data_IF_623178666240
#
_entry.id   IF_623178666240
#
_cell.length_a   1.000
_cell.length_b   1.000
_cell.length_c   1.000
_cell.angle_alpha   90.00
_cell.angle_beta   90.00
_cell.angle_gamma   90.00
#
_symmetry.space_group_name_H-M   'P 1'
#
loop_
_entity.id
_entity.type
_entity.pdbx_description
1 polymer ?
#
# COMPACT_ATOMS: atom_id res chain seq x y z
N UNK A 1 -33.32 -1.32 -18.70
CA UNK A 1 -32.05 -0.26 -18.73
C UNK A 1 -32.49 1.25 -19.97
N UNK A 2 -32.80 0.85 -20.20
CA UNK A 2 -33.57 2.16 -21.44
C UNK A 2 -34.66 2.96 -20.65
N UNK A 3 -35.09 2.60 -19.83
CA UNK A 3 -35.93 3.46 -18.68
C UNK A 3 -35.48 4.08 -17.86
N UNK A 4 -34.67 3.19 -17.27
CA UNK A 4 -33.68 3.89 -15.92
C UNK A 4 -32.61 5.37 -16.78
N UNK A 5 -32.36 5.00 -17.94
CA UNK A 5 -31.54 5.94 -18.88
C UNK A 5 -32.36 7.19 -19.00
N UNK A 6 -33.25 6.96 -19.36
CA UNK A 6 -34.68 8.10 -19.49
C UNK A 6 -34.54 8.83 -18.31
N UNK A 7 -35.15 8.39 -17.51
CA UNK A 7 -35.07 8.84 -16.11
C UNK A 7 -33.91 9.59 -15.51
N UNK A 8 -32.84 8.85 -15.35
CA UNK A 8 -31.18 9.90 -15.36
C UNK A 8 -31.35 11.12 -15.93
N UNK A 9 -31.34 11.38 -17.10
CA UNK A 9 -30.95 12.16 -18.26
C UNK A 9 -32.95 13.10 -17.72
N UNK A 10 -34.13 12.95 -17.61
CA UNK A 10 -34.59 13.72 -17.00
C UNK A 10 -34.76 14.17 -15.92
N UNK A 11 -33.67 13.87 -15.32
CA UNK A 11 -33.89 14.20 -13.71
C UNK A 11 -32.39 15.35 -12.91
N UNK A 12 -31.91 15.50 -14.84
CA UNK A 12 -30.53 16.17 -14.62
C UNK A 12 -29.03 15.36 -14.46
N UNK A 13 -29.24 14.22 -14.55
CA UNK A 13 -28.17 12.77 -13.90
C UNK A 13 -27.39 12.35 -15.22
N UNK A 14 -26.17 11.78 -14.93
CA UNK A 14 -26.04 11.12 -16.05
C UNK A 14 -26.55 9.48 -16.08
N UNK A 15 -26.87 8.96 -16.43
CA UNK A 15 -27.74 7.78 -16.83
C UNK A 15 -26.26 6.48 -16.84
N UNK A 16 -25.97 5.81 -15.69
CA UNK A 16 -25.38 4.86 -15.37
C UNK A 16 -25.46 3.55 -15.33
N UNK A 17 -24.67 2.11 -15.51
CA UNK A 17 -24.52 1.43 -15.16
C UNK A 17 -24.01 0.88 -13.70
N UNK A 18 -24.78 -0.11 -13.07
CA UNK A 18 -24.42 -0.67 -11.36
C UNK A 18 -23.27 -1.30 -11.62
N UNK A 19 -22.13 -1.59 -10.70
CA UNK A 19 -21.54 -2.53 -10.86
C UNK A 19 -22.12 -3.97 -10.61
N UNK A 20 -21.30 -4.92 -10.90
CA UNK A 20 -22.12 -6.31 -10.56
C UNK A 20 -21.47 -6.55 -9.62
N UNK A 21 -22.26 -7.47 -8.54
CA UNK A 21 -22.12 -7.51 -7.46
C UNK A 21 -21.50 -9.26 -7.68
N UNK A 22 -20.38 -9.65 -7.17
CA UNK A 22 -19.22 -10.79 -7.09
C UNK A 22 -18.99 -11.63 -5.20
N UNK A 23 -19.63 -12.08 -5.34
CA UNK A 23 -19.89 -13.00 -3.58
C UNK A 23 -18.72 -13.47 -2.99
N UNK A 24 -17.88 -13.73 -4.01
CA UNK A 24 -16.76 -14.07 -3.82
C UNK A 24 -15.49 -12.59 -3.38
N UNK A 25 -15.99 -11.03 -3.91
CA UNK A 25 -15.60 -10.12 -3.68
C UNK A 25 -16.02 -9.17 -3.18
N UNK A 26 -15.87 -8.91 -2.08
CA UNK A 26 -15.69 -7.63 -1.18
C UNK A 26 -15.99 -6.09 -1.96
N UNK A 27 -15.03 -6.38 -3.03
CA UNK A 27 -14.55 -5.05 -3.67
C UNK A 27 -15.54 -4.65 -4.66
N UNK A 28 -16.50 -5.93 -5.31
CA UNK A 28 -17.71 -5.54 -6.46
C UNK A 28 -18.83 -5.31 -5.29
N UNK A 29 -19.53 -5.53 -4.61
CA UNK A 29 -19.75 -5.55 -3.24
C UNK A 29 -19.72 -3.73 -2.89
N UNK A 30 -18.85 -3.74 -2.67
CA UNK A 30 -18.39 -1.78 -2.16
C UNK A 30 -18.34 -1.41 -3.59
N UNK A 31 -17.80 -1.60 -4.77
CA UNK A 31 -18.60 -0.47 -5.68
C UNK A 31 -19.62 -0.70 -6.26
N UNK A 32 -20.58 -1.75 -5.99
CA UNK A 32 -21.87 -1.64 -6.00
C UNK A 32 -22.59 -0.62 -4.73
N UNK A 33 -22.67 -1.17 -4.16
CA UNK A 33 -23.05 -0.31 -3.20
C UNK A 33 -23.05 1.27 -2.48
N UNK A 34 -21.55 1.44 -2.74
CA UNK A 34 -21.10 2.94 -3.14
C UNK A 34 -21.93 3.59 -4.19
N UNK A 35 -22.21 2.81 -5.77
CA UNK A 35 -22.57 3.65 -6.77
C UNK A 35 -24.38 3.47 -6.03
N UNK A 36 -25.03 2.79 -5.64
CA UNK A 36 -25.93 3.16 -5.59
C UNK A 36 -26.22 3.71 -4.49
N UNK A 37 -25.68 4.11 -3.29
CA UNK A 37 -25.94 5.25 -2.77
C UNK A 37 -25.66 6.32 -2.82
N UNK A 38 -24.96 6.65 -3.93
CA UNK A 38 -25.26 8.04 -4.82
C UNK A 38 -25.84 7.91 -5.66
N UNK A 39 -26.64 7.03 -6.35
CA UNK A 39 -28.09 7.65 -7.06
C UNK A 39 -29.10 7.18 -6.01
N UNK A 40 -28.95 6.77 -4.72
CA UNK A 40 -30.24 6.55 -4.20
C UNK A 40 -31.60 7.71 -4.11
N UNK A 41 -31.50 8.95 -4.16
CA UNK A 41 -32.99 9.33 -4.10
C UNK A 41 -33.78 9.28 -5.43
N UNK A 42 -32.58 9.02 -7.09
CA UNK A 42 -33.24 8.55 -7.83
C UNK A 42 -33.86 7.25 -7.84
N UNK A 43 -33.04 6.18 -7.49
CA UNK A 43 -33.26 4.95 -7.45
C UNK A 43 -34.62 4.83 -6.13
N UNK A 44 -34.12 5.51 -5.09
CA UNK A 44 -35.99 4.86 -4.68
C UNK A 44 -36.92 5.18 -5.22
N UNK A 45 -37.14 6.66 -5.91
CA UNK A 45 -37.88 7.02 -6.60
C UNK A 45 -38.71 6.31 -7.86
N UNK A 46 -37.71 5.99 -8.38
CA UNK A 46 -37.55 5.35 -9.77
C UNK A 46 -38.28 3.61 -9.61
N UNK A 47 -37.41 3.40 -8.31
CA UNK A 47 -38.38 1.81 -7.67
C UNK A 47 -39.56 1.82 -7.01
N UNK A 48 -39.67 2.75 -6.70
CA UNK A 48 -41.44 3.04 -6.54
C UNK A 48 -42.37 3.16 -7.61
N UNK A 49 -41.97 4.08 -8.58
CA UNK A 49 -42.88 3.82 -9.50
C UNK A 49 -42.79 2.92 -10.82
N UNK A 50 -41.51 2.10 -10.44
CA UNK A 50 -41.46 1.29 -11.83
C UNK A 50 -41.29 -0.21 -11.54
N UNK A 51 -41.24 -0.49 -10.19
CA UNK A 51 -40.59 -1.99 -9.69
C UNK A 51 -41.76 -1.85 -8.45
N UNK A 52 -42.95 -2.53 -8.64
CA UNK A 52 -43.92 -2.48 -7.50
C UNK A 52 -44.04 -3.93 -6.19
N UNK A 53 -42.80 -4.23 -6.36
CA UNK A 53 -42.64 -5.42 -5.17
C UNK A 53 -41.35 -5.16 -4.78
N UNK A 54 -40.76 -4.01 -4.94
CA UNK A 54 -39.76 -3.52 -3.95
C UNK A 54 -39.93 -1.92 -3.52
N UNK A 55 -39.98 -1.99 -2.40
CA UNK A 55 -39.97 -0.38 -1.66
C UNK A 55 -38.38 -0.63 -1.07
N UNK A 56 -37.63 0.28 -0.90
CA UNK A 56 -36.75 1.08 -0.10
C UNK A 56 -36.96 1.67 0.68
N UNK A 57 -36.78 1.82 2.08
CA UNK A 57 -36.81 2.41 2.89
C UNK A 57 -35.27 3.58 3.29
N UNK A 58 -35.64 4.55 4.14
CA UNK A 58 -34.70 5.08 4.89
C UNK A 58 -33.73 4.10 5.82
N UNK A 59 -33.97 3.26 6.28
CA UNK A 59 -33.23 2.14 6.99
C UNK A 59 -32.23 1.24 6.13
N UNK A 60 -32.68 1.16 4.62
CA UNK A 60 -32.02 0.02 4.00
C UNK A 60 -30.90 0.99 3.36
N UNK A 61 -31.10 2.42 3.23
CA UNK A 61 -30.03 3.50 2.66
C UNK A 61 -28.88 3.69 4.33
N UNK A 62 -29.85 3.45 5.27
CA UNK A 62 -28.73 3.78 7.03
C UNK A 62 -27.86 2.61 6.82
N UNK A 63 -28.05 1.20 6.37
CA UNK A 63 -27.62 -0.14 6.42
C UNK A 63 -26.45 -0.33 5.41
N UNK A 64 -26.90 0.87 4.42
CA UNK A 64 -25.73 0.59 2.89
C UNK A 64 -24.67 1.62 3.31
N UNK A 65 -24.96 2.55 3.82
CA UNK A 65 -23.91 3.88 4.33
C UNK A 65 -23.16 3.07 5.39
N UNK A 66 -23.66 2.40 6.06
CA UNK A 66 -22.64 1.58 7.19
C UNK A 66 -21.76 0.98 6.55
N UNK A 67 -22.06 -0.52 6.11
CA UNK A 67 -21.90 -1.02 4.75
C UNK A 67 -20.50 -0.73 4.11
N UNK A 68 -20.71 0.35 3.20
CA UNK A 68 -20.07 1.39 2.98
C UNK A 68 -18.86 1.64 3.54
N UNK A 69 -19.18 2.13 4.36
CA UNK A 69 -18.09 3.03 5.48
C UNK A 69 -17.25 1.78 5.45
N UNK A 70 -17.67 0.29 6.26
CA UNK A 70 -16.79 -0.62 6.68
C UNK A 70 -16.07 -1.27 5.57
N UNK A 71 -16.78 -1.31 4.07
CA UNK A 71 -16.05 -2.07 2.96
C UNK A 71 -15.06 -0.66 2.60
N UNK A 72 -14.88 0.21 2.90
CA UNK A 72 -14.17 1.48 1.66
C UNK A 72 -13.15 0.87 2.43
N UNK A 73 -13.03 0.92 3.76
CA UNK A 73 -11.26 1.14 4.37
C UNK A 73 -10.31 -0.66 3.64
N UNK A 74 -11.54 -1.89 3.63
CA UNK A 74 -11.03 -2.79 2.67
C UNK A 74 -10.49 -2.23 1.24
N UNK A 75 -11.28 -1.70 0.64
CA UNK A 75 -11.45 -1.65 -0.83
C UNK A 75 -9.61 -0.35 -1.18
N UNK A 76 -9.97 0.04 0.01
CA UNK A 76 -8.68 1.43 0.06
C UNK A 76 -7.10 0.73 0.32
N UNK A 77 -7.12 -0.18 1.55
CA UNK A 77 -6.30 -0.91 1.73
C UNK A 77 -5.65 -2.15 0.24
N UNK A 78 -6.96 -2.73 -0.45
CA UNK A 78 -6.90 -3.37 -1.60
C UNK A 78 -5.95 -2.46 -2.76
N UNK A 79 -6.60 -1.86 -2.92
CA UNK A 79 -5.98 -0.61 -3.97
C UNK A 79 -4.52 -0.07 -3.45
N UNK A 80 -3.66 0.27 -2.52
CA UNK A 80 -2.68 0.44 -1.66
C UNK A 80 -1.59 -0.34 -2.03
N UNK A 81 -2.56 -1.77 -1.33
CA UNK A 81 -1.45 -2.97 -1.75
C UNK A 81 -1.42 -3.14 -2.63
N UNK A 82 -1.84 -3.26 -3.79
CA UNK A 82 -2.23 -3.40 -5.06
C UNK A 82 -1.34 -3.08 -6.23
N UNK A 83 -0.70 -1.68 -5.84
CA UNK A 83 0.45 -0.92 -6.60
C UNK A 83 1.27 -1.87 -7.41
N UNK A 84 1.94 -1.02 -8.31
CA UNK A 84 2.87 -1.27 -9.23
C UNK A 84 4.08 -0.41 -8.63
N UNK A 85 3.72 0.69 -9.04
CA UNK A 85 4.74 1.33 -9.18
C UNK A 85 4.97 2.25 -7.61
N UNK A 86 5.06 1.66 -6.62
CA UNK A 86 5.35 2.08 -5.30
C UNK A 86 5.70 1.02 -4.55
N UNK A 87 6.38 0.75 -3.33
CA UNK A 87 6.27 -0.30 -2.65
C UNK A 87 4.93 -0.32 -1.73
N UNK A 88 4.97 -1.37 -1.46
CA UNK A 88 3.65 -1.72 -0.75
C UNK A 88 3.90 -2.37 0.43
N UNK A 89 4.93 -3.37 0.52
CA UNK A 89 5.26 -3.95 1.71
C UNK A 89 5.62 -2.94 3.15
N UNK A 90 5.83 -1.81 3.05
CA UNK A 90 6.03 -1.07 4.10
C UNK A 90 4.55 -0.53 4.82
N UNK A 91 3.66 -0.33 3.45
CA UNK A 91 2.00 0.29 3.92
C UNK A 91 1.22 -0.79 4.48
N UNK A 92 1.82 -2.42 4.44
CA UNK A 92 0.56 -3.50 4.92
C UNK A 92 0.43 -3.60 6.21
N UNK A 93 1.39 -2.92 7.39
CA UNK A 93 1.24 -2.76 8.51
C UNK A 93 0.10 -1.43 9.00
N UNK A 94 0.20 -0.44 8.01
CA UNK A 94 -0.61 0.74 8.41
C UNK A 94 -2.07 0.69 7.86
N UNK A 95 -2.24 -0.65 6.55
CA UNK A 95 -3.42 -0.57 6.19
C UNK A 95 -4.65 -1.34 7.34
N UNK A 96 -3.39 -2.73 7.93
CA UNK A 96 -3.92 -3.47 8.51
C UNK A 96 -4.76 -3.02 10.44
N UNK A 97 -3.86 -1.68 10.65
CA UNK A 97 -4.31 -0.76 11.76
C UNK A 97 -5.52 -0.03 11.40
N UNK A 98 -5.84 0.63 10.14
CA UNK A 98 -6.78 0.94 9.53
C UNK A 98 -8.18 -0.27 9.70
N UNK A 99 -7.92 -1.08 8.79
CA UNK A 99 -8.96 -2.38 9.00
C UNK A 99 -9.17 -2.37 10.73
N UNK A 100 -7.91 -2.91 11.58
CA UNK A 100 -8.46 -3.26 12.60
C UNK A 100 -9.04 -1.95 13.71
N UNK A 101 -8.66 -0.75 13.07
CA UNK A 101 -9.69 0.60 13.45
C UNK A 101 -11.22 0.74 13.22
N UNK A 102 -11.48 -0.48 11.92
CA UNK A 102 -12.81 -0.21 11.22
C UNK A 102 -13.41 -1.34 11.80
N UNK A 103 -12.93 -2.77 12.87
CA UNK A 103 -13.97 -3.54 13.27
C UNK A 103 -14.33 -2.78 14.80
N UNK A 104 -12.86 -2.80 15.39
CA UNK A 104 -13.13 -1.26 16.42
C UNK A 104 -14.58 -0.60 16.76
N UNK A 105 -14.58 0.20 15.57
CA UNK A 105 -15.78 1.10 15.28
C UNK A 105 -17.03 0.40 15.20
N UNK A 106 -17.04 -0.57 14.48
CA UNK A 106 -18.40 -1.32 14.15
C UNK A 106 -18.48 -1.98 14.85
N UNK A 107 -18.05 -2.66 15.99
CA UNK A 107 -18.35 -3.95 17.09
C UNK A 107 -19.39 -3.32 17.66
N UNK A 108 -19.79 -2.63 18.10
CA UNK A 108 -20.82 -1.42 19.01
C UNK A 108 -22.46 -1.78 18.11
N UNK A 109 -21.70 -1.67 16.66
CA UNK A 109 -23.54 -1.48 15.73
C UNK A 109 -24.02 -2.81 15.49
N UNK A 110 -24.98 -2.99 16.36
CA UNK A 110 -26.02 -3.96 16.40
C UNK A 110 -26.58 -5.22 14.91
N UNK A 111 -26.26 -4.24 13.92
CA UNK A 111 -26.57 -4.88 12.81
C UNK A 111 -25.50 -5.20 11.85
N UNK A 112 -24.21 -4.69 12.47
CA UNK A 112 -23.15 -5.20 11.55
C UNK A 112 -22.36 -6.49 12.49
N UNK A 113 -22.74 -6.24 13.58
CA UNK A 113 -21.51 -6.95 15.00
C UNK A 113 -21.79 -8.70 14.28
N UNK A 114 -22.66 -8.94 13.50
CA UNK A 114 -22.34 -10.59 13.49
C UNK A 114 -21.41 -10.96 12.04
N UNK A 115 -21.54 -9.77 11.29
CA UNK A 115 -20.61 -9.93 10.27
C UNK A 115 -19.07 -9.20 10.12
N UNK A 116 -18.93 -8.24 11.28
CA UNK A 116 -17.68 -7.78 11.57
C UNK A 116 -16.93 -9.14 12.19
N UNK A 117 -17.63 -9.54 13.76
CA UNK A 117 -17.23 -10.88 14.42
C UNK A 117 -16.35 -11.72 13.10
N UNK A 118 -17.64 -12.46 12.00
CA UNK A 118 -17.24 -13.42 11.37
C UNK A 118 -15.99 -12.26 10.39
N UNK A 119 -16.08 -11.22 9.87
CA UNK A 119 -14.69 -11.13 8.96
C UNK A 119 -13.51 -10.83 10.17
N UNK A 120 -13.96 -10.52 11.35
CA UNK A 120 -12.51 -10.45 12.22
C UNK A 120 -11.83 -11.98 12.48
N UNK A 121 -12.74 -13.00 12.53
CA UNK A 121 -12.46 -14.10 13.29
C UNK A 121 -11.49 -14.57 12.06
N UNK A 122 -12.07 -14.21 10.62
CA UNK A 122 -11.45 -14.66 9.44
C UNK A 122 -10.36 -13.92 9.04
N UNK A 123 -10.49 -12.81 9.33
CA UNK A 123 -8.79 -11.86 9.19
C UNK A 123 -7.90 -12.22 9.86
N UNK A 124 -8.34 -12.93 11.62
CA UNK A 124 -7.36 -13.63 12.62
C UNK A 124 -6.27 -14.97 11.83
N UNK A 125 -6.91 -15.11 11.79
CA UNK A 125 -6.29 -16.63 10.86
C UNK A 125 -5.55 -16.86 9.93
N UNK A 126 -5.38 -15.74 9.21
CA UNK A 126 -4.08 -15.24 8.65
C UNK A 126 -3.43 -13.88 9.15
N UNK A 127 -3.67 -12.93 10.17
CA UNK A 127 -2.93 -11.70 10.54
C UNK A 127 -2.76 -11.63 11.85
N UNK A 128 -3.30 -12.86 12.80
CA UNK A 128 -2.66 -12.86 13.88
C UNK A 128 -1.97 -12.58 14.48
N UNK A 129 -0.64 -13.16 13.69
CA UNK A 129 0.77 -12.93 13.17
C UNK A 129 1.45 -12.83 11.87
N UNK A 130 1.92 -11.39 12.23
CA UNK A 130 2.49 -10.86 10.98
C UNK A 130 3.78 -11.60 10.56
N UNK A 131 3.73 -11.12 9.28
CA UNK A 131 4.67 -12.05 8.34
C UNK A 131 5.70 -11.24 9.40
N UNK A 132 7.32 -11.41 9.84
CA UNK A 132 8.27 -10.69 10.04
C UNK A 132 8.94 -9.73 8.90
N UNK A 133 8.48 -9.81 7.52
CA UNK A 133 8.70 -8.93 6.38
C UNK A 133 8.20 -8.03 6.44
N UNK A 134 7.06 -7.76 6.72
CA UNK A 134 5.81 -6.86 6.47
C UNK A 134 6.58 -5.21 7.87
N UNK A 135 6.63 -6.17 9.15
CA UNK A 135 7.38 -5.48 10.37
C UNK A 135 9.23 -4.86 10.14
N UNK A 136 9.62 -5.77 9.19
CA UNK A 136 11.17 -5.40 9.11
C UNK A 136 10.86 -4.19 8.13
N UNK A 137 10.45 -4.43 6.79
CA UNK A 137 9.59 -3.33 6.08
C UNK A 137 9.09 -1.80 6.32
N UNK A 138 8.20 -2.27 7.71
CA UNK A 138 8.00 -0.73 8.45
C UNK A 138 9.16 -0.32 9.22
N UNK A 139 10.21 -0.90 9.73
CA UNK A 139 11.31 -0.21 9.88
C UNK A 139 11.75 0.60 9.38
N UNK A 140 12.04 0.00 7.96
CA UNK A 140 12.78 0.58 7.05
C UNK A 140 11.96 1.73 5.77
N UNK A 141 10.72 2.43 6.71
CA UNK A 141 10.10 3.58 6.08
C UNK A 141 10.49 4.65 7.06
N UNK A 142 11.17 5.05 6.70
CA UNK A 142 12.06 6.57 7.91
C UNK A 142 10.71 7.47 8.57
N UNK A 143 9.77 7.67 7.57
CA UNK A 143 8.70 8.04 8.52
C UNK A 143 8.53 7.54 9.62
N UNK A 144 8.44 6.22 9.97
CA UNK A 144 8.10 5.36 10.81
C UNK A 144 8.87 5.25 12.09
N UNK A 145 8.91 5.16 13.17
CA UNK A 145 10.34 5.03 13.62
C UNK A 145 10.29 3.60 14.87
N UNK A 146 11.35 3.21 14.71
CA UNK A 146 11.59 1.61 15.15
C UNK A 146 10.86 2.09 16.37
N UNK A 147 10.74 2.64 17.31
CA UNK A 147 10.53 2.68 18.52
C UNK A 147 8.97 3.04 18.63
N UNK A 148 8.67 3.36 17.76
CA UNK A 148 7.24 3.09 17.57
C UNK A 148 6.32 2.09 17.40
N UNK A 149 6.99 0.99 16.96
CA UNK A 149 6.55 -0.14 16.74
C UNK A 149 5.70 -0.76 17.70
N UNK A 150 5.99 -0.70 18.94
CA UNK A 150 4.90 -0.96 19.57
C UNK A 150 3.93 -0.27 19.93
N UNK A 151 3.93 0.99 19.78
CA UNK A 151 2.58 1.51 19.93
C UNK A 151 1.89 1.32 18.51
N UNK A 152 2.33 0.87 17.53
CA UNK A 152 1.70 0.19 15.94
C UNK A 152 1.41 -1.00 16.51
N UNK A 153 1.76 -2.33 17.28
CA UNK A 153 1.40 -3.23 17.63
C UNK A 153 0.02 -2.98 19.03
N UNK A 154 0.12 -2.26 19.81
CA UNK A 154 -0.61 -2.10 20.78
C UNK A 154 -1.87 -1.99 20.38
N UNK A 155 -1.96 -0.55 19.37
CA UNK A 155 -2.75 -0.45 18.25
C UNK A 155 -3.56 -0.85 17.58
N UNK A 156 -3.23 -2.00 16.75
CA UNK A 156 -3.26 -3.15 16.11
C UNK A 156 -4.17 -4.52 16.99
N UNK A 157 -3.69 -4.82 18.09
CA UNK A 157 -3.99 -5.77 18.84
C UNK A 157 -4.76 -5.44 20.15
N UNK A 158 -4.33 -4.75 20.66
CA UNK A 158 -4.85 -4.24 22.25
C UNK A 158 -6.15 -3.58 22.02
N UNK A 159 -6.02 -2.20 21.19
CA UNK A 159 -6.78 -1.18 20.39
C UNK A 159 -8.25 -1.98 19.85
N UNK A 160 -7.57 -2.64 18.25
CA UNK A 160 -8.17 -2.40 16.93
C UNK A 160 -9.22 -3.90 17.42
N UNK A 161 -8.04 -4.79 17.85
CA UNK A 161 -8.49 -6.76 17.65
C UNK A 161 -9.21 -6.70 19.24
N UNK A 162 -8.47 -6.07 20.31
CA UNK A 162 -8.74 -6.58 21.76
C UNK A 162 -8.62 -8.00 22.47
N UNK A 163 -7.28 -8.81 21.56
CA UNK A 163 -6.59 -9.82 21.77
C UNK A 163 -5.14 -9.65 22.66
N UNK A 164 -4.95 -10.87 23.55
CA UNK A 164 -4.11 -11.15 23.79
C UNK A 164 -2.75 -11.29 22.98
N UNK A 165 -2.30 -10.47 22.93
CA UNK A 165 -0.37 -10.70 21.73
C UNK A 165 0.85 -10.14 22.82
N UNK A 166 1.98 -10.58 22.45
CA UNK A 166 3.29 -11.02 23.44
C UNK A 166 4.37 -9.64 22.06
N UNK A 167 3.96 -8.67 22.69
CA UNK A 167 4.21 -7.40 21.93
C UNK A 167 5.65 -6.91 22.20
N UNK A 168 5.77 -7.31 23.27
CA UNK A 168 7.19 -7.08 23.49
C UNK A 168 8.24 -8.13 22.99
N UNK A 169 7.94 -9.46 23.07
CA UNK A 169 8.24 -10.53 22.51
C UNK A 169 8.42 -10.50 21.06
N UNK A 170 7.46 -10.21 20.23
CA UNK A 170 7.35 -9.62 19.41
C UNK A 170 8.31 -8.95 18.52
N UNK A 171 8.71 -7.34 19.35
CA UNK A 171 9.41 -6.27 19.43
C UNK A 171 10.68 -7.07 18.94
N UNK A 172 11.07 -7.81 20.23
CA UNK A 172 12.45 -8.19 20.21
C UNK A 172 12.77 -9.28 19.56
N UNK A 173 11.91 -10.27 18.51
CA UNK A 173 11.88 -11.30 17.64
C UNK A 173 12.88 -9.69 16.06
N UNK A 174 11.75 -8.75 16.33
CA UNK A 174 12.09 -8.03 14.74
C UNK A 174 13.40 -7.56 14.88
N UNK A 175 13.67 -6.95 16.02
CA UNK A 175 15.24 -6.03 16.37
C UNK A 175 16.22 -7.38 15.94
N UNK A 176 16.29 -8.65 16.67
CA UNK A 176 17.35 -9.37 16.26
C UNK A 176 16.98 -9.82 14.87
N UNK A 177 15.80 -9.84 14.30
CA UNK A 177 15.69 -10.41 12.77
C UNK A 177 16.94 -9.22 11.88
N UNK A 178 16.43 -7.62 12.12
CA UNK A 178 17.03 -6.38 11.42
C UNK A 178 18.84 -6.32 11.70
N UNK A 179 19.37 -7.04 13.10
CA UNK A 179 20.74 -7.21 13.09
C UNK A 179 21.66 -8.23 12.73
N UNK A 180 20.69 -9.91 12.12
CA UNK A 180 21.04 -10.83 11.82
C UNK A 180 21.09 -10.23 10.17
N UNK A 181 19.80 -9.62 9.37
CA UNK A 181 19.90 -9.25 8.25
C UNK A 181 20.98 -8.51 7.66
N UNK A 182 21.34 -7.41 9.16
CA UNK A 182 22.70 -6.70 8.63
C UNK A 182 23.81 -7.35 8.90
N UNK A 183 23.60 -8.15 9.79
CA UNK A 183 24.96 -9.11 9.55
C UNK A 183 25.48 -9.85 8.15
N UNK A 184 24.77 -10.56 7.57
CA UNK A 184 24.66 -11.15 6.06
C UNK A 184 25.06 -10.61 5.41
N UNK A 185 24.55 -8.81 5.26
CA UNK A 185 24.95 -8.38 3.83
C UNK A 185 26.39 -7.56 4.26
N UNK A 186 26.54 -7.05 5.84
CA UNK A 186 27.79 -6.52 5.72
C UNK A 186 28.91 -8.05 5.69
N UNK A 187 28.47 -9.09 5.88
CA UNK A 187 29.47 -9.96 5.40
C UNK A 187 29.75 -10.10 3.83
N UNK A 188 28.80 -9.89 3.10
CA UNK A 188 28.40 -9.99 1.62
C UNK A 188 28.93 -8.81 1.00
N UNK A 189 28.79 -8.10 1.26
CA UNK A 189 28.69 -6.22 0.56
C UNK A 189 30.17 -5.68 1.26
N UNK A 190 30.59 -5.45 2.83
CA UNK A 190 31.08 -4.80 3.35
C UNK A 190 32.92 -4.71 3.22
N UNK A 191 33.31 -5.69 2.47
CA UNK A 191 34.39 -5.97 1.83
C UNK A 191 34.80 -4.99 0.27
N UNK A 192 33.86 -5.06 -0.17
CA UNK A 192 33.62 -4.00 -1.64
C UNK A 192 33.55 -2.92 -1.39
N UNK A 193 32.73 -2.37 0.27
CA UNK A 193 32.94 -0.50 0.01
C UNK A 193 33.88 -0.55 1.16
N UNK A 194 34.97 -1.26 1.28
CA UNK A 194 36.13 -0.70 2.26
C UNK A 194 35.54 0.07 3.50
N UNK A 195 34.72 -0.72 4.13
CA UNK A 195 34.03 -0.64 5.86
C UNK A 195 34.89 -1.34 6.32
N UNK A 196 35.69 -0.71 6.89
CA UNK A 196 36.58 -1.27 7.75
C UNK A 196 35.43 -2.81 8.75
N UNK A 197 35.45 -3.80 8.45
CA UNK A 197 35.32 -5.16 9.40
C UNK A 197 36.71 -5.03 10.41
N UNK A 198 36.26 -4.92 11.97
CA UNK A 198 37.48 -4.93 12.70
C UNK A 198 37.94 -6.44 12.28
N UNK A 199 39.53 -6.57 11.28
CA UNK A 199 40.21 -7.15 11.74
C UNK A 199 41.10 -6.90 12.75
N UNK A 200 41.28 -7.58 13.86
CA UNK A 200 42.27 -7.47 15.02
C UNK A 200 43.71 -7.35 14.50
N UNK A 201 44.44 -5.83 13.63
CA UNK A 201 45.68 -5.69 13.91
C UNK A 201 45.67 -4.14 13.95
N UNK A 202 46.93 -3.92 15.21
CA UNK A 202 47.27 -2.43 15.71
C UNK A 202 47.89 -2.17 14.42
N UNK A 203 48.07 -0.62 14.21
CA UNK A 203 48.89 0.22 13.95
C UNK A 203 48.39 1.56 14.14
N UNK A 204 49.59 2.53 14.59
CA UNK A 204 49.65 3.99 14.77
C UNK A 204 49.20 5.26 14.03
N UNK A 205 48.32 6.12 14.17
CA UNK A 205 47.94 7.14 13.72
C UNK A 205 48.93 7.70 13.05
N UNK A 206 48.94 8.35 11.68
CA UNK A 206 49.09 9.63 11.24
C UNK A 206 47.97 10.34 10.42
N UNK A 207 48.23 11.64 10.17
CA UNK A 207 46.83 12.76 10.22
C UNK A 207 47.49 13.71 8.89
N UNK A 208 46.28 13.56 7.97
CA UNK A 208 46.27 15.35 7.25
C UNK A 208 44.65 15.24 6.62
N UNK A 209 44.11 16.95 6.80
CA UNK A 209 43.28 17.51 6.58
C UNK A 209 42.96 17.70 5.11
N UNK A 210 41.98 18.05 4.77
CA UNK A 210 41.52 19.22 3.70
C UNK A 210 40.19 18.74 4.04
N UNK A 211 39.40 20.25 4.66
CA UNK A 211 37.81 20.36 5.10
C UNK A 211 37.24 20.98 3.50
N UNK A 212 35.86 20.24 3.77
CA UNK A 212 34.90 20.52 3.43
C UNK A 212 33.27 20.37 3.67
N UNK A 213 32.63 21.29 4.21
CA UNK A 213 30.83 21.17 4.35
C UNK A 213 30.44 20.45 5.45
N UNK A 214 31.36 19.66 6.35
CA UNK A 214 30.53 18.40 7.43
C UNK A 214 30.53 19.06 8.91
N UNK A 215 31.00 20.47 8.93
CA UNK A 215 31.07 20.81 10.21
C UNK A 215 29.77 21.23 11.01
N UNK A 216 28.52 21.55 10.29
CA UNK A 216 27.23 21.88 10.62
C UNK A 216 27.21 20.87 11.74
N UNK A 217 26.99 19.57 11.57
CA UNK A 217 26.39 18.50 11.36
C UNK A 217 26.55 18.14 13.50
N UNK A 218 28.18 18.15 13.25
CA UNK A 218 28.81 17.93 14.31
C UNK A 218 28.29 19.31 15.66
N UNK A 219 28.12 20.51 15.72
CA UNK A 219 27.89 21.22 16.40
C UNK A 219 26.22 21.50 16.74
N UNK A 220 25.58 20.91 16.18
CA UNK A 220 23.77 20.55 17.08
C UNK A 220 23.53 19.04 17.79
N UNK A 221 24.98 18.27 17.92
CA UNK A 221 24.89 17.00 18.50
C UNK A 221 25.32 17.74 20.33
N UNK A 222 26.41 18.63 20.03
CA UNK A 222 27.48 19.29 21.39
C UNK A 222 26.64 19.31 22.66
N UNK A 223 25.34 19.72 22.45
CA UNK A 223 24.42 20.32 23.90
C UNK A 223 23.22 19.90 24.31
N UNK A 224 23.13 18.44 24.34
CA UNK A 224 22.58 17.49 25.27
C UNK A 224 23.19 15.81 25.85
N UNK A 225 24.17 16.63 26.94
CA UNK A 225 24.60 15.07 27.61
C UNK A 225 25.34 15.31 29.16
N UNK A 226 24.08 16.19 30.15
CA UNK A 226 24.68 15.49 31.57
C UNK A 226 24.08 15.19 32.23
N UNK A 227 25.06 13.70 32.51
CA UNK A 227 24.55 12.34 33.29
C UNK A 227 23.30 11.70 32.48
N UNK A 228 23.57 10.53 32.35
CA UNK A 228 24.11 9.21 33.85
C UNK A 228 25.07 8.44 33.59
N UNK A 229 26.28 8.30 34.18
CA UNK A 229 26.98 7.33 34.42
C UNK A 229 26.21 5.78 34.44
N UNK A 230 26.44 5.09 33.76
CA UNK A 230 26.17 2.99 33.97
C UNK A 230 27.46 2.68 33.03
N UNK A 231 28.20 2.09 33.91
CA UNK A 231 29.57 1.74 33.26
C UNK A 231 28.72 0.84 32.02
N UNK A 232 29.48 0.53 30.93
CA UNK A 232 29.32 -0.14 29.48
C UNK A 232 30.45 -1.01 29.41
N UNK A 233 30.43 -2.12 29.16
CA UNK A 233 31.17 -3.08 28.61
C UNK A 233 31.72 -2.42 26.86
N UNK A 234 32.57 -2.10 26.21
CA UNK A 234 33.34 -2.30 25.13
C UNK A 234 32.62 -3.10 24.50
N UNK A 235 31.64 -2.85 23.72
CA UNK A 235 31.29 -3.37 22.36
C UNK A 235 31.93 -2.74 21.18
N UNK A 236 33.03 -3.43 20.28
CA UNK A 236 33.28 -2.38 19.19
C UNK A 236 32.04 -2.14 18.12
N UNK A 237 32.40 -1.55 17.55
CA UNK A 237 31.69 -0.84 16.46
C UNK A 237 31.36 -1.13 14.90
N UNK A 238 30.64 -2.09 15.33
CA UNK A 238 30.07 -3.49 14.19
C UNK A 238 28.99 -2.64 13.81
N UNK A 239 27.71 -1.95 14.41
CA UNK A 239 26.60 -1.88 13.84
C UNK A 239 26.27 -0.28 14.06
N UNK A 240 27.65 0.25 13.73
CA UNK A 240 27.32 1.67 13.72
C UNK A 240 26.10 2.16 12.71
N UNK A 241 26.50 1.83 11.36
CA UNK A 241 25.29 2.43 10.21
C UNK A 241 23.78 1.84 10.78
N UNK A 242 23.38 1.07 11.34
CA UNK A 242 22.28 0.50 11.66
C UNK A 242 21.71 0.70 13.04
N UNK A 243 22.58 1.13 13.82
CA UNK A 243 22.16 1.97 15.55
C UNK A 243 21.68 3.26 14.96
N UNK A 244 22.63 4.27 13.85
CA UNK A 244 22.33 5.87 13.97
C UNK A 244 21.35 5.56 13.01
N UNK A 245 20.81 4.85 12.16
CA UNK A 245 19.61 4.84 11.57
C UNK A 245 18.07 4.62 12.36
N UNK A 246 18.48 3.43 13.30
CA UNK A 246 17.06 3.27 14.40
C UNK A 246 16.99 4.34 15.38
N UNK A 247 18.37 4.86 15.78
CA UNK A 247 18.39 6.05 16.97
C UNK A 247 18.38 7.46 15.95
N UNK A 248 17.86 7.45 14.77
CA UNK A 248 17.47 9.07 14.08
C UNK A 248 16.08 9.33 13.51
N UNK A 249 15.82 10.19 14.32
CA UNK A 249 14.52 11.01 13.67
C UNK A 249 14.96 11.68 12.28
N UNK A 250 14.36 11.29 11.42
CA UNK A 250 14.39 11.76 10.44
C UNK A 250 12.97 12.98 10.63
N UNK A 251 13.34 14.25 10.69
CA UNK A 251 11.98 15.09 10.67
C UNK A 251 11.19 15.67 9.35
N UNK A 252 10.21 14.19 9.06
CA UNK A 252 9.22 14.83 7.72
C UNK A 252 8.15 16.25 8.67
N UNK A 253 8.14 16.92 7.56
CA UNK A 253 7.19 18.15 7.44
C UNK A 253 5.78 17.36 6.94
N UNK A 254 4.68 17.46 7.54
CA UNK A 254 3.63 16.70 6.88
C UNK A 254 2.60 17.76 5.92
N UNK A 255 3.21 19.03 5.47
CA UNK A 255 2.69 20.38 4.80
C UNK A 255 3.22 20.14 3.20
N UNK A 256 3.33 19.48 2.11
CA UNK A 256 3.62 18.97 1.15
C UNK A 256 2.23 18.24 0.22
N UNK A 257 1.21 18.91 0.30
CA UNK A 257 0.26 17.91 -0.32
C UNK A 257 0.37 17.79 -2.03
N UNK A 258 1.68 18.43 -2.37
CA UNK A 258 1.92 17.98 -3.69
C UNK A 258 3.16 16.97 -3.73
N UNK A 259 3.56 16.42 -2.92
CA UNK A 259 4.66 15.26 -3.40
C UNK A 259 4.96 13.94 -2.46
N UNK A 260 4.06 13.27 -3.04
CA UNK A 260 3.72 11.49 -3.09
C UNK A 260 5.34 11.31 -2.36
N UNK A 261 5.78 10.74 -0.81
CA UNK A 261 6.82 10.83 -0.79
C UNK A 261 7.57 9.17 -1.43
N UNK A 262 8.78 9.12 -2.24
CA UNK A 262 9.22 8.13 -2.80
C UNK A 262 10.21 7.45 -1.71
N UNK A 263 9.72 6.55 -0.90
CA UNK A 263 10.88 5.44 -0.02
C UNK A 263 12.15 5.34 -1.07
N UNK A 264 12.08 4.45 -1.67
CA UNK A 264 13.18 4.27 -2.80
C UNK A 264 14.03 4.99 -3.35
N UNK A 265 13.59 6.59 -3.41
CA UNK A 265 14.14 7.50 -3.77
C UNK A 265 14.86 8.14 -2.43
N UNK A 266 14.51 8.26 -1.34
CA UNK A 266 15.16 8.56 -0.21
C UNK A 266 15.94 7.38 -0.08
N UNK A 267 15.60 6.07 0.05
CA UNK A 267 17.40 5.53 0.62
C UNK A 267 18.27 5.76 -0.34
N UNK A 268 17.83 6.01 -1.58
CA UNK A 268 19.01 5.91 -2.82
C UNK A 268 19.49 7.52 -2.47
N UNK A 269 19.24 8.32 -2.12
CA UNK A 269 19.96 9.77 -1.54
C UNK A 269 20.52 9.47 -0.55
N UNK A 270 20.08 8.46 0.16
CA UNK A 270 21.10 8.39 2.02
C UNK A 270 21.61 6.90 2.17
N UNK A 271 22.02 6.36 0.98
CA UNK A 271 23.01 5.62 0.12
C UNK A 271 24.51 5.38 0.72
N UNK A 272 24.83 7.10 0.64
CA UNK A 272 26.48 7.30 1.00
C UNK A 272 26.52 7.18 2.71
N UNK A 273 25.14 7.66 3.42
CA UNK A 273 25.56 7.19 5.19
C UNK A 273 25.10 5.95 5.69
N UNK A 274 23.96 4.91 4.64
CA UNK A 274 23.65 3.97 4.90
C UNK A 274 23.84 3.07 3.78
N UNK A 275 24.77 2.80 3.51
CA UNK A 275 25.39 2.06 2.39
C UNK A 275 24.47 0.49 2.43
N UNK A 276 24.66 -0.56 3.82
CA UNK A 276 24.41 -1.79 4.08
C UNK A 276 22.68 -1.85 3.90
N UNK A 277 22.13 -0.78 4.50
CA UNK A 277 20.67 -0.65 5.10
C UNK A 277 20.31 0.03 3.85
N UNK A 278 20.48 0.21 2.75
CA UNK A 278 20.10 1.11 1.67
C UNK A 278 19.87 0.09 0.77
N UNK A 279 21.03 -1.20 0.37
CA UNK A 279 20.65 -2.37 0.06
C UNK A 279 19.56 -3.36 0.18
N UNK A 280 19.80 -3.69 1.74
CA UNK A 280 18.63 -4.35 2.37
C UNK A 280 17.07 -3.79 2.05
N UNK A 281 17.11 -2.31 2.36
CA UNK A 281 15.63 -1.49 2.61
C UNK A 281 15.23 -1.78 0.72
N UNK A 282 16.06 -1.60 -0.14
CA UNK A 282 16.16 -1.85 -1.69
C UNK A 282 15.06 -3.21 -1.97
N UNK A 283 15.85 -4.37 -1.19
CA UNK A 283 15.22 -5.85 -1.57
C UNK A 283 13.85 -5.90 -1.08
N UNK A 284 14.10 -5.54 0.28
CA UNK A 284 12.95 -5.86 1.51
C UNK A 284 11.53 -4.93 1.13
N UNK A 285 11.79 -3.73 0.86
CA UNK A 285 10.28 -2.92 -0.26
C UNK A 285 10.03 -2.87 -1.20
N UNK A 286 10.82 -3.77 -2.21
CA UNK A 286 10.56 -4.12 -3.27
C UNK A 286 9.80 -5.43 -3.58
N UNK A 287 9.50 -5.97 -2.56
CA UNK A 287 8.63 -7.48 -1.93
C UNK A 287 7.26 -6.96 -2.13
N UNK A 288 6.53 -7.00 -3.85
CA UNK A 288 5.06 -6.62 -3.51
C UNK A 288 4.70 -7.62 -2.62
N UNK A 289 3.69 -6.90 -2.01
CA UNK A 289 2.08 -7.74 -1.14
C UNK A 289 1.42 -8.46 -1.53
N UNK A 290 0.58 -7.90 -3.08
CA UNK A 290 -0.70 -8.85 -3.02
C UNK A 290 0.37 -9.31 -4.83
N UNK A 291 -0.43 -10.47 -5.04
CA UNK A 291 -0.72 -11.30 -6.60
C UNK A 291 -1.40 -10.56 -7.79
N UNK A 292 -1.88 -9.71 -7.38
CA UNK A 292 -2.95 -9.24 -8.03
C UNK A 292 -2.36 -8.46 -9.32
N UNK A 293 -1.41 -7.79 -9.34
CA UNK A 293 -0.59 -7.59 -10.85
C UNK A 293 -0.59 -8.78 -11.42
N UNK A 294 0.19 -9.92 -10.89
CA UNK A 294 0.46 -11.12 -11.59
C UNK A 294 -0.50 -11.46 -11.92
N UNK A 295 -1.82 -11.83 -11.07
CA UNK A 295 -3.44 -12.41 -11.75
C UNK A 295 -3.87 -11.22 -13.07
N UNK A 296 -3.92 -9.84 -12.65
CA UNK A 296 -4.43 -9.42 -14.22
C UNK A 296 -3.16 -9.67 -15.11
N UNK A 297 -2.26 -9.81 -15.11
CA UNK A 297 -1.58 -10.10 -16.43
C UNK A 297 -1.95 -11.59 -16.41
N UNK A 298 -1.95 -12.35 -15.96
CA UNK A 298 -2.74 -13.86 -16.27
C UNK A 298 -4.10 -13.66 -17.06
N UNK A 299 -5.09 -12.78 -16.19
CA UNK A 299 -6.41 -12.50 -16.84
C UNK A 299 -5.99 -12.26 -18.03
N UNK A 300 -5.22 -11.16 -18.36
CA UNK A 300 -4.72 -10.65 -19.56
C UNK A 300 -4.21 -11.66 -20.75
N UNK A 301 -3.97 -12.69 -20.44
CA UNK A 301 -2.99 -13.67 -20.95
C UNK A 301 -4.32 -14.99 -21.39
N UNK A 302 -4.99 -15.15 -21.01
CA UNK A 302 -6.77 -15.80 -20.78
C UNK A 302 -6.97 -14.97 -22.49
N UNK A 303 -6.45 -13.77 -22.94
CA UNK A 303 -6.82 -13.35 -24.41
C UNK A 303 -5.82 -13.32 -24.83
N UNK A 304 -4.80 -13.72 -24.84
CA UNK A 304 -3.60 -13.96 -25.83
C UNK A 304 -3.66 -15.60 -26.08
N UNK A 305 -4.36 -16.21 -25.31
CA UNK A 305 -4.55 -18.08 -25.97
C UNK A 305 -5.93 -18.05 -26.84
N UNK A 306 -6.51 -16.68 -27.83
CA UNK A 306 -7.47 -17.19 -28.03
C UNK A 306 -7.44 -18.09 -28.83
N UNK A 307 -8.99 -19.20 -29.07
CA UNK A 307 -8.18 -20.23 -30.24
C UNK A 307 -7.63 -19.85 -31.58
N UNK A 308 -7.60 -18.51 -32.23
CA UNK A 308 -7.03 -18.19 -33.16
C UNK A 308 -5.31 -17.99 -33.08
N UNK A 309 -4.95 -18.23 -31.89
CA UNK A 309 -3.32 -18.34 -31.34
C UNK A 309 -3.03 -19.65 -30.73
N UNK A 310 -3.66 -20.88 -30.53
CA UNK A 310 -3.79 -21.79 -30.08
C UNK A 310 -2.27 -22.88 -30.99
N UNK A 311 -1.37 -22.13 -31.47
CA UNK A 311 -0.22 -23.16 -32.08
C UNK A 311 1.12 -22.06 -31.70
N UNK A 312 1.14 -21.05 -30.54
CA UNK A 312 2.37 -20.54 -29.97
C UNK A 312 2.89 -21.31 -29.45
N UNK A 313 4.22 -21.46 -29.48
CA UNK A 313 5.64 -22.41 -28.19
C UNK A 313 5.20 -21.97 -27.05
N UNK A 314 5.42 -22.51 -25.81
CA UNK A 314 5.47 -22.35 -24.66
C UNK A 314 6.51 -21.08 -24.22
N UNK A 315 6.97 -21.17 -24.73
CA UNK A 315 8.55 -19.82 -25.21
C UNK A 315 8.18 -18.67 -25.85
N UNK A 316 7.54 -18.61 -27.23
CA UNK A 316 6.80 -17.43 -27.98
C UNK A 316 6.29 -16.84 -26.67
N UNK A 317 4.63 -17.66 -26.05
CA UNK A 317 4.11 -17.06 -25.07
C UNK A 317 4.73 -16.16 -24.34
N UNK A 318 5.94 -16.86 -23.76
CA UNK A 318 6.35 -16.12 -22.75
C UNK A 318 7.48 -15.05 -22.81
N UNK A 319 8.02 -15.16 -23.93
CA UNK A 319 8.60 -13.34 -24.53
C UNK A 319 7.36 -12.28 -25.07
N UNK A 320 6.59 -12.49 -25.29
CA UNK A 320 5.27 -11.87 -25.60
C UNK A 320 4.73 -10.99 -24.27
N UNK A 321 5.11 -12.15 -23.50
CA UNK A 321 4.26 -11.92 -22.10
C UNK A 321 4.89 -10.49 -21.28
N UNK A 322 6.53 -11.07 -21.52
CA UNK A 322 7.47 -9.98 -20.70
C UNK A 322 7.81 -8.79 -21.56
N UNK A 323 7.35 -9.28 -22.51
CA UNK A 323 7.81 -7.86 -23.76
C UNK A 323 6.56 -6.69 -23.85
N UNK A 324 5.36 -7.28 -23.83
CA UNK A 324 4.50 -6.46 -23.27
C UNK A 324 4.02 -5.41 -21.81
N UNK A 325 4.56 -6.47 -20.48
CA UNK A 325 4.67 -6.15 -19.59
C UNK A 325 5.69 -4.75 -19.27
N UNK A 326 7.19 -5.50 -19.73
CA UNK A 326 7.90 -4.31 -19.95
C UNK A 326 7.33 -2.80 -20.93
N UNK A 327 6.67 -3.28 -21.71
CA UNK A 327 6.46 -1.54 -22.58
C UNK A 327 5.17 -1.18 -22.07
N UNK A 328 4.53 -1.73 -20.71
CA UNK A 328 3.44 -1.19 -19.88
C UNK A 328 3.70 -0.21 -18.97
N UNK A 329 4.88 -1.44 -18.94
CA UNK A 329 6.03 -0.57 -17.10
C UNK A 329 6.81 0.85 -17.87
N UNK A 330 7.41 0.82 -19.19
CA UNK A 330 8.50 2.04 -19.43
C UNK A 330 7.00 3.08 -19.49
N UNK A 331 5.73 2.68 -20.07
CA UNK A 331 4.83 3.36 -20.46
C UNK A 331 4.07 4.28 -18.97
N UNK A 332 4.27 3.50 -17.86
CA UNK A 332 3.36 3.68 -16.61
C UNK A 332 1.89 2.76 -16.52
N UNK A 333 1.72 2.29 -17.24
CA UNK A 333 0.17 1.37 -17.83
C UNK A 333 -0.23 0.17 -17.19
N UNK A 334 0.62 -0.67 -16.54
CA UNK A 334 0.22 -1.69 -15.62
C UNK A 334 -0.80 -1.70 -14.52
N UNK A 335 -1.46 -0.46 -14.06
CA UNK A 335 -2.62 -0.20 -13.73
C UNK A 335 -3.86 -0.02 -14.21
N UNK A 336 -3.92 -0.48 -15.30
CA UNK A 336 -5.04 0.15 -16.25
C UNK A 336 -6.19 -1.00 -16.14
N UNK A 337 -7.01 -1.14 -14.98
CA UNK A 337 -8.25 -1.92 -14.87
C UNK A 337 -9.16 -1.89 -16.44
N UNK A 338 -9.00 -3.05 -16.94
CA UNK A 338 -9.82 -3.32 -18.04
C UNK A 338 -11.40 -3.25 -17.54
N UNK A 339 -11.51 -2.20 -16.26
CA UNK A 339 -12.99 -2.51 -15.54
C UNK A 339 -13.18 -1.14 -15.29
N UNK A 340 -12.86 0.02 -16.73
CA UNK A 340 -13.44 1.41 -16.98
C UNK A 340 -15.38 0.45 -17.50
N UNK A 341 -16.43 0.82 -16.88
CA UNK A 341 -17.61 0.39 -17.63
C UNK A 341 -17.46 1.13 -18.80
N UNK A 342 -17.26 0.54 -19.62
CA UNK A 342 -17.74 0.86 -21.47
C UNK A 342 -19.41 1.78 -20.87
N UNK A 343 -18.75 3.18 -21.40
CA UNK A 343 -20.48 3.81 -21.61
C UNK A 343 -21.09 3.70 -23.02
N UNK A 344 -21.93 2.47 -22.74
CA UNK A 344 -22.78 2.51 -23.65
C UNK A 344 -23.95 3.66 -24.26
N UNK A 345 -23.43 4.50 -23.43
CA UNK A 345 -24.53 5.41 -23.92
C UNK A 345 -23.99 6.41 -24.10
N UNK A 346 -22.84 6.65 -24.89
CA UNK A 346 -21.76 7.98 -25.23
C UNK A 346 -22.25 7.92 -26.85
N UNK A 347 -22.53 6.97 -27.05
CA UNK A 347 -22.41 6.40 -28.93
C UNK A 347 -23.73 6.53 -29.52
N UNK A 348 -25.07 6.95 -28.02
CA UNK A 348 -26.64 7.16 -29.02
C UNK A 348 -26.63 8.93 -28.48
N UNK A 349 -25.72 9.97 -28.63
CA UNK A 349 -25.42 11.18 -29.00
C UNK A 349 -25.36 11.30 -30.77
N UNK A 350 -26.40 12.23 -31.24
CA UNK A 350 -27.05 12.28 -32.46
C UNK A 350 -25.73 12.97 -32.72
N UNK A 351 -24.97 12.59 -33.70
CA UNK A 351 -24.02 13.41 -34.29
C UNK A 351 -24.11 15.33 -34.20
N UNK A 352 -23.60 15.63 -33.57
CA UNK A 352 -24.05 17.30 -33.89
C UNK A 352 -23.45 17.52 -35.34
N UNK A 353 -24.22 17.97 -36.24
CA UNK A 353 -24.34 18.47 -37.57
C UNK A 353 -22.61 19.00 -37.52
N UNK A 354 -21.68 18.11 -38.48
CA UNK A 354 -20.61 19.40 -38.94
C UNK A 354 -21.25 20.04 -39.52
N UNK A 355 -21.23 21.57 -39.54
CA UNK A 355 -21.36 22.93 -40.52
C UNK A 355 -20.01 22.44 -40.92
N UNK A 356 -19.67 21.77 -42.45
CA UNK A 356 -18.72 22.22 -43.37
C UNK A 356 -19.29 23.47 -43.55
N UNK A 357 -18.25 24.22 -43.05
CA UNK A 357 -17.25 25.38 -43.62
C UNK A 357 -16.80 25.42 -44.73
N UNK A 358 -17.04 25.30 -45.47
CA UNK A 358 -16.41 25.42 -47.54
C UNK A 358 -15.85 27.15 -47.18
N UNK A 359 -14.57 27.23 -47.14
CA UNK A 359 -13.83 28.64 -46.86
C UNK A 359 -13.88 28.73 -48.47
N UNK A 360 -14.02 29.65 -49.16
CA UNK A 360 -13.51 29.82 -50.14
C UNK A 360 -12.43 30.41 -50.31
N UNK A 361 -11.14 30.16 -50.95
CA UNK A 361 -9.86 30.54 -51.26
C UNK A 361 -9.32 29.68 -52.57
#
# INVERSE_FOLDING_TARGET
MKLWAAYCKQNGKRAIRFPHDVPTRWNSTYKLLARSYEYRDLLATFIQYHVSHINLYQSHWDACSNVCGLLKVFYTATNNLSGVYYPTTNLFIIESLNIAGAFAHCESDSELHESVTAMKDKWLEYYKEFPNIYLIALCFDPRCRLESLPDYLSAYYEQGLKIDYDIDMCCARVKTLLYELYDEYIKVYGPSLNIDVPQTQNVSRSSSSSSSFVNLWYNLLSKKTKKLRGSSSSSSTTYSELESYLSTSFGFIEDTEDKKFDILHWWKEHERYFPILAMIAKQILSSPVSTVAVEQQFSAGENILDPRRSLMSPKSLQIQACVEDWTKAQNRQQEIDQEEPYDFFKDDQPAESRTDDHGND
#
